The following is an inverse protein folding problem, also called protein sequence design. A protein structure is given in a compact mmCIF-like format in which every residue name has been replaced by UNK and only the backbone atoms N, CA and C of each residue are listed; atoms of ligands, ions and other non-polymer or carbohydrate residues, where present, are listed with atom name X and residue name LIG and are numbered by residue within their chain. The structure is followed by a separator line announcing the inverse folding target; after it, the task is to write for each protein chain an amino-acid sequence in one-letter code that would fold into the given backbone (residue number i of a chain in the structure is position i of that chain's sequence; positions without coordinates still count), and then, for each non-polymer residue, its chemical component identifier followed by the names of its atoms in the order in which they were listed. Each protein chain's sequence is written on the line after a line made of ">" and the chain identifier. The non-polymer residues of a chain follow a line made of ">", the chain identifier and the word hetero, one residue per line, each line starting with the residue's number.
data_IF_612535757297
#
_entry.id   IF_612535757297
#
_cell.length_a   1.000
_cell.length_b   1.000
_cell.length_c   1.000
_cell.angle_alpha   90.00
_cell.angle_beta   90.00
_cell.angle_gamma   90.00
#
_symmetry.space_group_name_H-M   'P 1'
#
loop_
_entity.id
_entity.type
_entity.pdbx_description
1 polymer ?
#
# COMPACT_ATOMS: atom_id res chain seq x y z
N UNK A 1 5.59 29.74 -57.60
CA UNK A 1 5.73 28.69 -56.51
C UNK A 1 5.66 28.93 -55.50
N UNK A 2 5.15 28.29 -54.81
CA UNK A 2 4.65 28.12 -53.23
C UNK A 2 5.44 27.09 -52.38
N UNK A 3 5.92 27.32 -51.75
CA UNK A 3 6.20 26.26 -50.81
C UNK A 3 5.83 26.26 -49.39
N UNK A 4 4.91 24.44 -48.83
CA UNK A 4 4.30 24.57 -47.66
C UNK A 4 5.65 24.13 -46.72
N UNK A 5 5.95 24.88 -45.94
CA UNK A 5 6.38 24.68 -44.53
C UNK A 5 5.39 23.98 -43.95
N UNK A 6 6.38 22.74 -43.66
CA UNK A 6 4.67 21.98 -42.82
C UNK A 6 6.36 21.64 -41.50
N UNK A 7 6.62 22.01 -40.48
CA UNK A 7 7.33 21.70 -39.35
C UNK A 7 6.23 20.78 -38.72
N UNK A 8 6.64 19.88 -39.16
CA UNK A 8 6.23 18.55 -38.19
C UNK A 8 6.83 18.54 -36.40
N UNK A 9 6.15 19.44 -35.73
CA UNK A 9 6.35 19.22 -34.69
C UNK A 9 5.59 17.78 -33.92
N UNK A 10 6.75 16.89 -34.26
CA UNK A 10 7.01 15.51 -33.15
C UNK A 10 6.49 15.87 -31.82
N UNK A 11 5.93 16.62 -31.19
CA UNK A 11 6.07 16.44 -30.02
C UNK A 11 5.43 14.75 -29.18
N UNK A 12 6.77 14.41 -28.98
CA UNK A 12 7.09 13.33 -27.78
C UNK A 12 6.22 13.86 -26.55
N UNK A 13 4.51 13.48 -26.59
CA UNK A 13 3.86 13.18 -25.30
C UNK A 13 4.77 12.06 -24.50
N UNK A 14 5.59 11.97 -23.81
CA UNK A 14 6.33 11.60 -22.90
C UNK A 14 5.24 11.42 -21.65
N UNK A 15 4.25 10.77 -21.89
CA UNK A 15 3.41 10.52 -20.50
C UNK A 15 3.96 9.80 -19.46
N UNK A 16 4.20 11.13 -18.13
CA UNK A 16 4.59 10.43 -16.99
C UNK A 16 3.72 9.68 -16.51
N UNK A 17 4.36 8.23 -16.31
CA UNK A 17 3.79 7.18 -15.85
C UNK A 17 4.12 7.47 -14.27
N UNK A 18 3.13 8.58 -13.82
CA UNK A 18 3.07 8.60 -12.31
C UNK A 18 2.60 7.12 -11.79
N UNK A 19 3.61 6.30 -11.13
CA UNK A 19 3.08 4.93 -10.86
C UNK A 19 2.31 5.02 -9.73
N UNK A 20 0.62 5.00 -10.29
CA UNK A 20 -0.55 5.73 -9.36
C UNK A 20 0.20 4.27 -8.22
N UNK A 21 -0.43 4.33 -7.17
CA UNK A 21 -0.71 3.04 -6.12
C UNK A 21 -1.51 1.46 -6.48
N UNK A 22 -1.71 0.89 -6.44
CA UNK A 22 -2.08 -0.50 -6.44
C UNK A 22 -2.80 -1.30 -5.08
N UNK A 23 -4.36 -1.09 -5.60
CA UNK A 23 -4.72 -2.37 -4.89
C UNK A 23 -4.21 -3.98 -4.66
N UNK A 24 -4.22 -4.33 -3.62
CA UNK A 24 -3.89 -5.63 -3.26
C UNK A 24 -4.71 -6.78 -3.80
N UNK A 25 -4.98 -8.42 -4.01
CA UNK A 25 -5.94 -8.84 -4.21
C UNK A 25 -6.63 -8.84 -2.71
N UNK A 26 -7.72 -9.46 -2.20
CA UNK A 26 -8.47 -10.04 -1.19
C UNK A 26 -7.83 -10.95 -0.82
N UNK A 27 -7.45 -10.27 1.11
CA UNK A 27 -6.61 -10.82 2.08
C UNK A 27 -7.52 -11.17 3.37
N UNK A 28 -6.72 -11.81 3.98
CA UNK A 28 -7.68 -12.49 5.46
C UNK A 28 -6.51 -12.03 6.29
N UNK A 29 -6.74 -10.74 7.41
CA UNK A 29 -6.63 -10.39 8.42
C UNK A 29 -5.97 -11.68 9.56
N UNK A 30 -4.85 -11.85 10.05
CA UNK A 30 -4.21 -12.65 11.04
C UNK A 30 -3.80 -12.40 12.26
N UNK A 31 -3.51 -11.22 11.91
CA UNK A 31 -2.57 -10.85 12.91
C UNK A 31 -3.07 -9.17 12.98
N UNK A 32 -3.19 -8.60 13.87
CA UNK A 32 -3.00 -6.83 13.98
C UNK A 32 -2.33 -6.35 15.40
N UNK A 33 -0.85 -5.79 15.28
CA UNK A 33 -0.11 -5.85 15.90
C UNK A 33 0.47 -4.02 16.23
N UNK A 34 0.68 -3.92 17.14
CA UNK A 34 1.49 -2.82 17.04
C UNK A 34 2.99 -3.09 17.85
N UNK A 35 3.96 -2.46 17.17
CA UNK A 35 5.13 -2.50 18.04
C UNK A 35 6.66 -0.92 18.36
N UNK A 36 6.48 -1.28 19.17
CA UNK A 36 7.16 0.31 19.62
C UNK A 36 8.64 0.07 19.81
N UNK A 37 9.73 0.45 19.14
CA UNK A 37 10.74 0.94 19.00
C UNK A 37 11.59 -0.22 18.90
N UNK A 38 10.69 -1.00 18.07
CA UNK A 38 11.84 -2.39 17.10
C UNK A 38 12.79 -2.34 16.34
N UNK A 39 13.41 -1.05 16.18
CA UNK A 39 14.58 -0.83 15.52
C UNK A 39 14.63 -1.14 13.90
N UNK A 40 13.80 -2.37 13.10
CA UNK A 40 13.58 -2.58 12.08
C UNK A 40 12.48 -1.71 11.44
N UNK A 41 11.72 -0.23 12.03
CA UNK A 41 10.46 0.25 11.62
C UNK A 41 10.59 1.45 12.38
N UNK A 42 9.58 2.22 12.18
CA UNK A 42 9.17 3.64 12.98
C UNK A 42 9.34 3.21 14.28
N UNK A 43 9.55 4.33 15.10
CA UNK A 43 9.41 4.69 16.20
C UNK A 43 8.20 4.00 17.04
N UNK A 44 7.23 3.59 16.25
CA UNK A 44 5.63 3.16 16.20
C UNK A 44 5.29 2.79 15.07
N UNK A 45 4.83 1.65 15.41
CA UNK A 45 3.82 1.10 13.87
C UNK A 45 2.89 0.06 14.06
N UNK A 46 1.79 0.45 13.29
CA UNK A 46 0.72 -0.72 12.86
C UNK A 46 1.54 -1.92 12.16
N UNK A 47 1.48 -3.31 12.44
CA UNK A 47 1.60 -4.29 12.07
C UNK A 47 0.75 -5.16 11.60
N UNK A 48 0.36 -5.36 10.45
CA UNK A 48 -0.96 -6.33 9.72
C UNK A 48 -0.25 -7.42 9.31
N UNK A 49 -0.36 -8.67 10.04
CA UNK A 49 0.07 -10.00 9.21
C UNK A 49 -1.64 -10.52 8.37
N UNK A 50 -1.10 -11.47 7.40
CA UNK A 50 -1.84 -11.41 6.56
C UNK A 50 -1.91 -13.13 6.34
N UNK A 51 -2.64 -13.72 5.67
CA UNK A 51 -2.78 -15.54 5.04
C UNK A 51 -1.94 -15.83 3.75
N UNK A 52 -1.41 -14.51 3.36
CA UNK A 52 -0.35 -14.58 2.06
C UNK A 52 0.40 -13.43 1.69
N UNK A 53 1.33 -13.04 1.16
CA UNK A 53 2.07 -12.07 1.11
C UNK A 53 1.31 -10.74 0.11
N UNK A 54 0.86 -9.51 0.70
CA UNK A 54 0.62 -9.00 0.31
C UNK A 54 1.50 -8.19 -0.95
N UNK A 55 1.16 -8.75 -2.44
CA UNK A 55 1.83 -8.11 -3.49
C UNK A 55 0.82 -7.35 -4.32
N UNK A 56 1.65 -6.37 -4.85
CA UNK A 56 1.13 -5.60 -5.87
C UNK A 56 2.29 -5.21 -7.09
N UNK A 57 1.49 -4.65 -8.25
CA UNK A 57 2.64 -4.42 -9.45
C UNK A 57 3.70 -3.43 -8.91
N UNK A 58 3.66 -2.50 -7.63
CA UNK A 58 4.15 -1.67 -6.63
C UNK A 58 4.96 -2.54 -5.60
N UNK A 59 4.59 -3.05 -5.19
CA UNK A 59 5.47 -3.81 -4.30
C UNK A 59 5.30 -4.95 -4.48
N UNK A 60 6.62 -6.04 -4.66
CA UNK A 60 6.77 -7.25 -4.76
C UNK A 60 6.85 -8.16 -2.85
N UNK A 61 5.64 -8.13 -2.08
CA UNK A 61 6.24 -8.77 -1.25
C UNK A 61 6.43 -9.88 -0.69
N UNK A 62 7.54 -10.17 0.25
CA UNK A 62 7.96 -11.59 0.05
C UNK A 62 7.47 -12.26 1.87
N UNK A 63 7.42 -11.15 2.38
CA UNK A 63 6.44 -11.70 3.97
C UNK A 63 5.23 -11.39 3.71
N UNK A 64 4.09 -12.00 4.60
CA UNK A 64 3.02 -12.04 5.16
C UNK A 64 2.25 -10.53 5.98
N UNK A 65 3.26 -9.53 5.88
CA UNK A 65 3.26 -8.39 6.30
C UNK A 65 2.96 -7.03 5.36
N UNK A 66 2.48 -6.03 6.58
CA UNK A 66 2.31 -4.85 5.98
C UNK A 66 2.60 -4.08 7.25
N UNK A 67 2.94 -2.83 6.92
CA UNK A 67 3.24 -1.68 7.87
C UNK A 67 2.47 -0.30 7.85
N UNK A 68 2.20 0.21 8.44
CA UNK A 68 1.30 1.74 8.65
C UNK A 68 2.57 2.26 9.45
N UNK A 69 3.26 3.34 8.59
CA UNK A 69 4.27 4.19 10.07
C UNK A 69 4.05 5.50 10.13
N UNK A 70 3.31 6.16 10.65
CA UNK A 70 2.53 7.18 10.80
C UNK A 70 4.51 7.89 11.91
N UNK A 71 4.47 9.48 11.33
CA UNK A 71 5.33 10.20 12.17
C UNK A 71 4.76 10.21 13.55
N UNK A 72 3.44 10.66 13.74
CA UNK A 72 3.17 10.39 15.36
C UNK A 72 1.92 8.99 15.89
N UNK A 73 2.74 8.81 16.89
CA UNK A 73 2.35 7.44 17.34
C UNK A 73 0.77 7.47 17.78
N UNK A 74 0.21 8.28 18.11
CA UNK A 74 -1.36 8.86 17.88
C UNK A 74 -1.99 8.24 16.62
N UNK A 75 -1.64 8.46 15.82
CA UNK A 75 -1.96 8.35 14.32
C UNK A 75 -2.40 6.57 13.81
N UNK A 76 -1.82 5.74 14.40
CA UNK A 76 -2.25 4.50 14.21
C UNK A 76 -3.85 3.78 14.78
N UNK A 77 -4.04 4.64 15.56
CA UNK A 77 -4.99 4.56 16.43
C UNK A 77 -6.22 5.00 16.10
N UNK A 78 -6.19 6.14 14.82
CA UNK A 78 -7.17 6.27 14.60
C UNK A 78 -7.38 6.58 12.60
N UNK A 79 -6.24 5.16 11.96
CA UNK A 79 -6.60 5.24 10.58
C UNK A 79 -6.87 4.07 10.10
N UNK A 80 -6.75 2.62 10.57
CA UNK A 80 -6.73 1.57 9.79
C UNK A 80 -7.10 0.39 10.93
N UNK A 81 -6.34 0.55 11.86
CA UNK A 81 -6.39 -0.32 13.23
C UNK A 81 -7.78 -1.36 13.79
N UNK A 82 -8.91 -0.02 13.43
CA UNK A 82 -10.33 -0.68 14.11
C UNK A 82 -10.69 -1.69 13.30
N UNK A 83 -11.02 -0.98 12.06
CA UNK A 83 -10.92 -1.76 10.10
C UNK A 83 -10.74 -3.23 10.41
N UNK A 84 -9.23 -3.06 10.43
CA UNK A 84 -8.65 -4.46 10.53
C UNK A 84 -8.89 -5.22 11.30
N UNK A 85 -9.04 -5.11 12.64
CA UNK A 85 -9.37 -5.51 13.75
C UNK A 85 -10.90 -5.80 13.45
N UNK A 86 -11.72 -5.41 13.23
CA UNK A 86 -13.00 -5.90 13.60
C UNK A 86 -12.93 -6.72 12.03
N UNK A 87 -12.33 -6.61 10.96
CA UNK A 87 -12.37 -7.16 9.60
C UNK A 87 -11.55 -8.81 10.07
N UNK A 88 -10.89 -8.90 10.87
CA UNK A 88 -10.37 -10.25 11.72
C UNK A 88 -11.08 -10.88 12.33
N UNK A 89 -11.97 -10.12 13.34
CA UNK A 89 -12.45 -10.90 14.70
C UNK A 89 -14.21 -11.24 13.30
N UNK A 90 -14.57 -10.43 12.43
CA UNK A 90 -15.77 -11.13 11.63
C UNK A 90 -14.97 -12.05 10.63
N UNK A 91 -13.95 -12.27 10.30
CA UNK A 91 -13.59 -12.80 9.39
C UNK A 91 -13.98 -12.40 8.29
N UNK A 92 -13.52 -11.33 7.81
CA UNK A 92 -13.51 -10.74 6.65
C UNK A 92 -12.59 -10.49 5.80
N UNK A 93 -12.64 -10.33 4.73
CA UNK A 93 -11.63 -10.06 4.07
C UNK A 93 -11.35 -8.87 3.33
N UNK A 94 -9.94 -8.27 3.17
CA UNK A 94 -9.39 -6.63 2.95
C UNK A 94 -8.78 -6.65 1.94
N UNK A 95 -8.69 -5.31 1.25
CA UNK A 95 -7.70 -5.40 0.79
C UNK A 95 -6.88 -3.83 0.57
N UNK A 96 -5.77 -3.94 1.07
CA UNK A 96 -5.19 -2.75 1.45
C UNK A 96 -4.22 -1.98 -0.26
N UNK A 97 -4.27 -0.69 0.11
CA UNK A 97 -3.53 -0.42 -1.19
C UNK A 97 -2.22 0.50 -0.74
N UNK A 98 -1.54 0.25 -1.60
CA UNK A 98 0.08 0.36 -1.71
C UNK A 98 0.52 1.26 -2.41
N UNK A 99 1.29 2.64 -2.12
CA UNK A 99 2.47 3.46 -3.00
C UNK A 99 3.46 3.21 -3.15
N UNK A 100 3.69 2.01 -2.10
CA UNK A 100 6.04 1.98 -2.45
C UNK A 100 5.70 0.87 -1.64
N UNK A 101 7.03 -0.27 -1.32
CA UNK A 101 7.69 -0.66 -0.43
C UNK A 101 8.66 0.05 0.53
N UNK A 102 8.66 -0.40 1.85
CA UNK A 102 10.11 0.10 2.48
C UNK A 102 11.11 -1.42 2.16
N UNK A 103 12.46 -0.94 2.24
CA UNK A 103 13.08 -1.62 2.71
C UNK A 103 12.94 -3.02 2.88
N UNK A 104 13.74 -4.18 2.26
CA UNK A 104 12.91 -5.26 2.42
C UNK A 104 11.98 -5.78 1.75
N UNK A 105 11.36 -5.22 0.35
CA UNK A 105 9.94 -5.16 0.01
C UNK A 105 8.89 -5.66 0.81
N UNK A 106 9.18 -4.69 2.10
CA UNK A 106 7.68 -4.80 3.09
C UNK A 106 6.79 -3.49 2.67
N UNK A 107 5.53 -4.02 2.40
CA UNK A 107 4.42 -3.40 2.23
C UNK A 107 4.22 -2.02 3.07
N UNK A 108 4.04 -1.04 2.54
CA UNK A 108 3.68 0.48 3.17
C UNK A 108 2.14 0.72 3.11
N UNK A 109 1.26 0.31 4.05
CA UNK A 109 -0.53 0.46 4.15
C UNK A 109 -0.59 2.05 3.63
N UNK A 110 -1.41 2.52 2.82
CA UNK A 110 -2.01 3.76 2.40
C UNK A 110 -3.68 4.04 2.37
N UNK A 111 -4.09 2.54 2.44
CA UNK A 111 -5.48 2.42 2.11
C UNK A 111 -5.68 1.45 2.77
N UNK A 112 -7.07 0.81 3.47
CA UNK A 112 -7.58 -0.44 3.33
C UNK A 112 -9.13 -0.02 3.19
N UNK A 113 -9.66 -1.55 2.83
CA UNK A 113 -10.93 -1.94 2.12
C UNK A 113 -11.73 -2.66 2.58
N UNK A 114 -12.79 -2.71 3.37
CA UNK A 114 -13.13 -4.38 3.68
C UNK A 114 -14.14 -4.83 2.27
N UNK A 115 -13.92 -5.93 2.18
CA UNK A 115 -14.46 -6.62 0.91
C UNK A 115 -15.31 -7.18 1.52
N UNK A 116 -16.88 -6.65 1.54
CA UNK A 116 -18.40 -7.21 1.64
C UNK A 116 -18.60 -8.35 0.66
N UNK A 117 -18.09 -9.64 0.59
CA UNK A 117 -18.97 -10.63 0.63
C UNK A 117 -20.29 -11.03 0.70
#
# INVERSE_FOLDING_TARGET
>A
MKLPKILLLGGLLLSSTAFAGAWTEPLTVKDVSVSVNEGRFAKAQLRVTFDKPPVTSVCAATEKLAVYDPSDMNAWIQTWSSILLTAQAQNKKVQIYMTTCRANSVPLLYGVRVINQ
#
